data_IF_828859654825
#
_entry.id   IF_828859654825
#
_cell.length_a   1.000
_cell.length_b   1.000
_cell.length_c   1.000
_cell.angle_alpha   90.00
_cell.angle_beta   90.00
_cell.angle_gamma   90.00
#
_symmetry.space_group_name_H-M   'P 1'
#
loop_
_entity.id
_entity.type
_entity.pdbx_description
1 polymer ?
#
# COMPACT_ATOMS: atom_id res chain seq x y z
N UNK A 1 9.56 -8.90 -12.92
CA UNK A 1 9.09 -8.21 -11.89
C UNK A 1 8.65 -6.49 -12.48
N UNK A 2 7.85 -6.71 -12.58
CA UNK A 2 7.02 -4.91 -13.63
C UNK A 2 6.45 -4.06 -12.55
N UNK A 3 6.51 -3.49 -12.79
CA UNK A 3 5.81 -1.39 -11.95
C UNK A 3 4.62 -1.06 -13.11
N UNK A 4 4.06 -1.02 -12.69
CA UNK A 4 2.97 -0.03 -13.62
C UNK A 4 2.13 0.86 -12.99
N UNK A 5 2.37 2.18 -13.41
CA UNK A 5 1.72 3.45 -13.06
C UNK A 5 0.18 3.80 -13.74
N UNK A 6 -0.68 4.09 -13.00
CA UNK A 6 -2.09 4.44 -13.31
C UNK A 6 -2.35 5.51 -12.01
N UNK A 7 -2.10 7.18 -12.77
CA UNK A 7 -1.83 8.08 -12.15
C UNK A 7 -3.10 9.17 -12.74
N UNK A 8 -4.46 9.46 -11.99
CA UNK A 8 -5.45 10.16 -11.67
C UNK A 8 -5.38 11.58 -11.02
N UNK A 9 -5.41 11.10 -9.88
CA UNK A 9 -5.23 12.24 -9.17
C UNK A 9 -3.80 13.02 -8.80
N UNK A 10 -3.37 13.87 -8.57
CA UNK A 10 -2.34 14.48 -8.30
C UNK A 10 -2.29 15.99 -7.36
N UNK A 11 -3.31 16.17 -7.73
CA UNK A 11 -4.03 18.01 -6.69
C UNK A 11 -4.03 17.50 -4.75
N UNK A 12 -3.05 16.99 -4.87
CA UNK A 12 -2.95 16.39 -2.81
C UNK A 12 -1.72 16.24 -2.54
N UNK A 13 -1.49 16.55 -1.18
CA UNK A 13 -0.34 16.55 -0.32
C UNK A 13 -0.02 14.98 0.08
N UNK A 14 0.67 14.28 0.03
CA UNK A 14 1.44 13.12 0.50
C UNK A 14 2.42 13.29 1.48
N UNK A 15 2.44 13.01 2.82
CA UNK A 15 3.33 13.01 3.53
C UNK A 15 4.89 12.22 3.33
N UNK A 16 5.85 12.83 3.21
CA UNK A 16 6.85 12.18 2.42
C UNK A 16 7.42 10.97 3.32
N UNK A 17 7.85 10.20 1.76
CA UNK A 17 8.53 8.67 2.51
C UNK A 17 6.60 7.51 3.00
N UNK A 18 5.71 7.53 2.59
CA UNK A 18 4.43 7.30 2.77
C UNK A 18 4.40 5.80 1.34
N UNK A 19 4.27 6.46 -0.04
CA UNK A 19 4.66 5.84 -1.08
C UNK A 19 5.50 4.79 -1.15
N UNK A 20 6.52 5.35 -0.99
CA UNK A 20 8.19 4.66 -0.89
C UNK A 20 8.12 3.22 -0.23
N UNK A 21 7.96 3.41 0.93
CA UNK A 21 7.83 2.25 1.64
C UNK A 21 6.51 1.19 1.78
N UNK A 22 5.60 1.22 1.06
CA UNK A 22 4.10 0.76 0.17
C UNK A 22 5.19 -0.22 -0.70
N UNK A 23 5.31 0.75 -1.45
CA UNK A 23 6.13 0.19 -2.76
C UNK A 23 7.16 -1.36 -2.12
N UNK A 24 8.18 -0.60 -1.68
CA UNK A 24 9.26 -1.73 -0.76
C UNK A 24 8.99 -2.71 0.15
N UNK A 25 7.56 -2.69 0.88
CA UNK A 25 7.21 -3.82 1.05
C UNK A 25 6.63 -4.78 0.20
N UNK A 26 6.12 -4.24 -0.80
CA UNK A 26 5.35 -4.99 -2.08
C UNK A 26 6.17 -5.36 -2.53
N UNK A 27 7.56 -5.17 -2.92
CA UNK A 27 8.81 -6.19 -3.67
C UNK A 27 9.35 -6.99 -2.77
N UNK A 28 9.50 -6.45 -1.43
CA UNK A 28 10.18 -7.55 0.11
C UNK A 28 9.18 -8.71 -0.08
N UNK A 29 8.10 -8.23 0.59
CA UNK A 29 7.42 -9.45 1.34
C UNK A 29 5.89 -9.72 0.70
N UNK A 30 6.01 -9.47 -0.90
CA UNK A 30 5.17 -9.71 -2.00
C UNK A 30 6.02 -10.37 -3.04
N UNK A 31 6.61 -9.71 -3.94
CA UNK A 31 7.24 -10.04 -5.13
C UNK A 31 8.53 -10.91 -4.90
N UNK A 32 9.41 -10.78 -3.98
CA UNK A 32 10.67 -11.57 -4.11
C UNK A 32 10.33 -12.84 -3.72
N UNK A 33 9.37 -13.12 -3.26
CA UNK A 33 9.31 -14.62 -2.86
C UNK A 33 8.65 -15.30 -3.85
N UNK A 34 8.45 -14.82 -4.92
CA UNK A 34 7.82 -15.55 -6.63
C UNK A 34 9.03 -15.78 -7.25
N UNK A 35 9.43 -17.15 -7.53
CA UNK A 35 9.94 -17.10 -8.95
C UNK A 35 10.23 -16.37 -9.77
N UNK A 36 9.02 -16.39 -10.53
CA UNK A 36 8.55 -15.79 -11.77
C UNK A 36 8.83 -14.34 -11.44
N UNK A 37 8.84 -13.38 -10.41
CA UNK A 37 8.79 -12.04 -9.90
C UNK A 37 7.38 -11.89 -9.80
N UNK A 38 7.02 -10.78 -9.85
CA UNK A 38 5.00 -10.29 -10.23
C UNK A 38 5.39 -9.26 -10.77
N UNK A 39 3.90 -8.53 -10.35
CA UNK A 39 3.28 -6.52 -10.88
C UNK A 39 3.38 -6.03 -9.54
N UNK A 40 3.56 -4.78 -9.69
CA UNK A 40 2.91 -3.87 -8.50
C UNK A 40 2.51 -3.02 -9.06
N UNK A 41 1.20 -2.64 -8.85
CA UNK A 41 0.66 -1.48 -9.39
C UNK A 41 0.56 -0.25 -8.93
N UNK A 42 0.74 0.91 -9.08
CA UNK A 42 0.64 2.16 -8.15
C UNK A 42 -0.53 2.81 -8.79
N UNK A 43 -1.66 3.27 -8.32
CA UNK A 43 -2.75 4.11 -8.62
C UNK A 43 -2.86 5.64 -7.73
N UNK A 44 -3.44 6.49 -8.35
CA UNK A 44 -3.40 7.50 -8.04
C UNK A 44 -5.09 7.93 -8.35
N UNK A 45 -6.32 8.18 -7.50
CA UNK A 45 -7.25 8.69 -8.19
C UNK A 45 -8.37 9.40 -6.92
N UNK A 46 -9.34 9.69 -7.41
CA UNK A 46 -10.04 10.80 -6.29
C UNK A 46 -11.56 9.89 -6.32
N UNK A 47 -12.09 10.18 -5.51
CA UNK A 47 -13.88 9.69 -4.56
C UNK A 47 -14.19 10.92 -4.72
N UNK A 48 -15.39 11.02 -4.06
CA UNK A 48 -16.09 11.89 -3.69
C UNK A 48 -15.62 12.74 -2.57
N UNK A 49 -15.58 12.14 -1.72
CA UNK A 49 -14.59 12.67 -0.61
C UNK A 49 -12.87 12.32 0.21
N UNK A 50 -12.48 11.67 -0.46
CA UNK A 50 -10.90 11.19 -0.63
C UNK A 50 -10.03 11.44 -1.79
N UNK A 51 -9.21 11.89 -1.59
CA UNK A 51 -7.94 11.55 -2.62
C UNK A 51 -7.52 10.15 -2.19
N UNK A 52 -6.59 9.33 -3.27
CA UNK A 52 -6.48 7.46 -2.90
C UNK A 52 -4.92 7.24 -3.69
N UNK A 53 -4.14 6.82 -2.79
CA UNK A 53 -3.53 6.03 -3.59
C UNK A 53 -3.42 4.56 -3.52
N UNK A 54 -2.98 3.66 -4.26
CA UNK A 54 -2.88 2.16 -4.04
C UNK A 54 -2.50 1.78 -4.31
N UNK A 55 -1.48 0.50 -4.22
CA UNK A 55 -0.09 0.23 -3.88
C UNK A 55 -0.73 -1.30 -4.16
N UNK A 56 -0.71 -2.16 -5.30
CA UNK A 56 -1.38 -3.35 -5.35
C UNK A 56 -0.39 -4.21 -6.06
N UNK A 57 -0.30 -5.41 -5.12
CA UNK A 57 1.06 -6.60 -5.93
C UNK A 57 0.17 -7.91 -5.98
N UNK A 58 0.52 -8.84 -6.87
CA UNK A 58 0.39 -10.02 -6.82
C UNK A 58 1.10 -11.23 -6.26
N UNK A 59 1.96 -10.55 -5.35
CA UNK A 59 3.00 -11.67 -4.56
C UNK A 59 2.39 -12.89 -3.87
N UNK A 60 2.89 -12.95 -2.39
CA UNK A 60 2.38 -13.77 -1.78
C UNK A 60 1.19 -13.61 -1.04
N UNK A 61 1.15 -12.53 -0.78
CA UNK A 61 -0.07 -12.29 0.77
C UNK A 61 0.69 -12.52 1.75
N UNK A 62 -0.52 -12.15 2.64
CA UNK A 62 -0.33 -12.45 4.21
C UNK A 62 -1.66 -12.76 4.95
N UNK A 63 -1.55 -13.41 5.78
CA UNK A 63 -2.95 -13.55 6.62
C UNK A 63 -3.02 -12.34 7.99
N UNK A 64 -3.95 -11.50 7.16
CA UNK A 64 -4.11 -10.11 8.47
C UNK A 64 -4.08 -10.44 9.94
N UNK A 65 -4.76 -11.57 9.73
CA UNK A 65 -5.43 -11.67 11.16
C UNK A 65 -4.32 -13.08 12.18
N UNK A 66 -3.44 -12.77 11.53
CA UNK A 66 -1.78 -13.67 11.84
C UNK A 66 -0.97 -12.62 12.74
N UNK A 67 -0.51 -13.21 13.93
CA UNK A 67 0.49 -12.07 14.77
C UNK A 67 1.43 -12.07 13.89
N UNK A 68 2.02 -13.55 13.53
CA UNK A 68 3.32 -13.76 13.06
C UNK A 68 3.47 -12.55 11.60
N UNK A 69 2.31 -12.65 10.53
CA UNK A 69 2.89 -11.77 10.16
C UNK A 69 2.59 -10.44 9.94
N UNK A 70 1.34 -10.30 10.90
CA UNK A 70 1.79 -8.79 11.80
C UNK A 70 2.80 -8.20 12.14
N UNK A 71 3.57 -8.94 12.68
CA UNK A 71 5.08 -8.56 13.06
C UNK A 71 6.04 -8.35 11.82
N UNK A 72 5.40 -8.94 10.77
CA UNK A 72 6.63 -8.60 9.51
C UNK A 72 6.57 -7.51 8.92
N UNK A 73 5.27 -6.93 9.17
CA UNK A 73 4.35 -5.57 8.76
C UNK A 73 4.46 -4.96 9.46
N UNK A 74 5.24 -4.50 10.53
CA UNK A 74 5.39 -3.67 11.46
C UNK A 74 5.64 -1.99 10.56
N UNK A 75 6.08 -1.87 10.01
CA UNK A 75 6.24 -0.96 8.78
C UNK A 75 5.12 0.11 8.63
N UNK A 76 3.90 -0.98 8.02
CA UNK A 76 2.71 -0.57 7.73
C UNK A 76 1.92 0.30 8.85
N UNK A 77 2.13 -0.25 10.17
CA UNK A 77 1.44 0.74 11.30
C UNK A 77 2.07 1.78 11.60
N UNK A 78 3.41 1.88 10.86
CA UNK A 78 4.28 3.28 11.36
C UNK A 78 3.96 4.59 10.06
N UNK A 79 3.54 4.04 8.70
CA UNK A 79 2.51 4.85 7.70
C UNK A 79 1.54 4.89 7.96
N UNK A 80 0.79 4.30 9.15
CA UNK A 80 -0.75 4.03 9.41
C UNK A 80 -0.66 5.64 10.54
N UNK A 81 0.16 5.79 11.57
CA UNK A 81 0.37 6.46 12.23
C UNK A 81 0.60 7.94 11.70
N UNK A 82 1.60 7.92 10.25
CA UNK A 82 2.32 9.18 9.77
C UNK A 82 1.30 9.95 9.05
N UNK A 83 0.38 8.86 8.56
CA UNK A 83 -1.02 9.47 7.57
C UNK A 83 -1.88 10.21 8.82
N UNK A 84 -2.16 9.24 9.52
CA UNK A 84 -3.19 10.02 10.70
C UNK A 84 -2.91 11.52 10.75
N UNK A 85 -1.32 11.51 11.84
CA UNK A 85 -0.81 12.87 12.73
C UNK A 85 -1.23 13.69 11.55
N UNK A 86 -0.49 13.80 10.38
CA UNK A 86 0.16 14.43 9.32
C UNK A 86 -1.11 15.27 8.60
N UNK A 87 -2.52 14.00 7.80
CA UNK A 87 -2.83 14.51 7.09
C UNK A 87 -4.49 14.02 7.16
N UNK A 88 -4.81 13.38 8.45
CA UNK A 88 -5.72 12.63 9.18
C UNK A 88 -6.20 11.50 7.81
N UNK A 89 -4.93 11.02 7.30
CA UNK A 89 -5.07 9.97 6.63
C UNK A 89 -5.49 8.63 7.36
N UNK A 90 -5.67 7.43 6.43
CA UNK A 90 -6.17 6.42 6.87
C UNK A 90 -5.04 5.14 5.91
N UNK A 91 -4.55 4.45 6.05
CA UNK A 91 -4.26 3.28 5.87
C UNK A 91 -5.07 1.75 6.01
N UNK A 92 -5.36 1.37 4.24
CA UNK A 92 -6.23 -0.05 4.38
C UNK A 92 -5.29 -0.97 3.93
N UNK A 93 -5.53 -1.99 4.45
CA UNK A 93 -4.42 -3.58 4.26
C UNK A 93 -5.45 -4.47 3.90
N UNK A 94 -5.07 -4.82 2.63
CA UNK A 94 -5.98 -6.13 2.22
C UNK A 94 -5.35 -7.20 1.37
N UNK A 95 -5.04 -8.30 2.36
CA UNK A 95 -4.19 -9.61 1.70
C UNK A 95 -4.65 -10.58 1.96
N UNK A 96 -3.83 -11.52 0.61
CA UNK A 96 -4.95 -12.83 1.44
C UNK A 96 -3.50 -13.49 0.41
N UNK A 97 -3.58 -14.53 0.78
CA UNK A 97 -2.32 -15.80 0.95
C UNK A 97 -2.19 -16.43 -0.99
N UNK A 98 -1.57 -16.33 -1.36
CA UNK A 98 -1.71 -16.98 -2.80
C UNK A 98 -2.08 -15.70 -3.89
N UNK A 99 -2.62 -14.94 -3.54
CA UNK A 99 -3.38 -13.43 -4.20
C UNK A 99 -2.30 -12.30 -4.52
N UNK A 100 -2.22 -11.90 -2.98
CA UNK A 100 -1.39 -10.77 -3.32
C UNK A 100 -2.12 -9.57 -2.38
N UNK A 101 -1.53 -8.50 -1.85
CA UNK A 101 -1.47 -7.44 -1.28
C UNK A 101 -2.09 -6.19 -2.04
N UNK A 102 -3.08 -5.27 -1.23
CA UNK A 102 -3.24 -4.17 -1.55
C UNK A 102 -3.33 -2.98 -0.30
N UNK A 103 -2.48 -2.17 -0.54
CA UNK A 103 -2.34 -0.90 0.51
C UNK A 103 -3.15 0.13 -0.16
N UNK A 104 -4.12 0.65 0.49
CA UNK A 104 -4.85 1.89 0.32
C UNK A 104 -4.42 2.86 0.81
N UNK A 105 -3.65 4.22 0.58
CA UNK A 105 -4.03 5.52 1.44
C UNK A 105 -5.36 6.23 1.19
N UNK A 106 -6.15 6.75 2.34
CA UNK A 106 -7.05 7.35 1.85
C UNK A 106 -6.60 8.81 2.84
N UNK A 107 -7.04 10.13 2.20
CA UNK A 107 -6.41 11.17 2.13
C UNK A 107 -7.70 12.12 2.31
N UNK A 108 -8.81 12.14 3.00
CA UNK A 108 -10.02 13.21 3.27
C UNK A 108 -9.97 14.23 2.57
N UNK A 109 -10.70 14.58 1.53
CA UNK A 109 -11.00 16.31 1.55
C UNK A 109 -11.29 16.72 2.17
N UNK A 110 -10.51 18.35 1.73
CA UNK A 110 -11.25 19.62 2.96
C UNK A 110 -12.68 20.03 2.54
#
# INVERSE_FOLDING_TARGET
MNIIYHIEATDFVLPALTVQPLVENAIKHGLMRLESGGTVVIRSYETTEHFCVEVKDDGVGFDTSSQIDRKKHVGLRNIQGRLKAMVNGELIIESQIGIGTSAIIMIPKE
#
